data_IF_878439657904
#
_entry.id   IF_878439657904
#
_cell.length_a   1.000
_cell.length_b   1.000
_cell.length_c   1.000
_cell.angle_alpha   90.00
_cell.angle_beta   90.00
_cell.angle_gamma   90.00
#
_symmetry.space_group_name_H-M   'P 1'
#
loop_
_entity.id
_entity.type
_entity.pdbx_description
1 polymer ?
#
# COMPACT_ATOMS: atom_id res chain seq x y z
N UNK A 1 -6.08 0.88 16.09
CA UNK A 1 -5.29 -0.32 15.36
C UNK A 1 -4.22 0.62 14.89
N UNK A 2 -2.82 0.13 15.62
CA UNK A 2 -1.44 0.30 14.46
C UNK A 2 -1.07 -0.65 13.47
N UNK A 3 -0.35 -0.23 12.97
CA UNK A 3 0.16 -0.48 11.53
C UNK A 3 1.31 -1.84 12.30
N UNK A 4 1.46 -2.60 11.29
CA UNK A 4 2.65 -3.70 12.00
C UNK A 4 2.93 -4.51 10.93
N UNK A 5 4.56 -4.47 10.52
CA UNK A 5 4.45 -5.68 9.32
C UNK A 5 4.43 -6.55 9.36
N UNK A 6 4.82 -7.30 10.38
CA UNK A 6 4.93 -9.05 10.62
C UNK A 6 3.33 -9.09 10.73
N UNK A 7 2.22 -8.36 10.90
CA UNK A 7 0.48 -9.07 10.64
C UNK A 7 0.34 -9.02 9.07
N UNK A 8 1.40 -8.38 8.49
CA UNK A 8 0.76 -8.80 6.86
C UNK A 8 1.24 -10.37 6.93
N UNK A 9 -0.09 -10.65 6.44
CA UNK A 9 -0.15 -12.25 5.74
C UNK A 9 0.27 -12.67 4.34
N UNK A 10 0.79 -11.54 3.79
CA UNK A 10 1.85 -12.13 2.40
C UNK A 10 3.56 -12.44 3.23
N UNK A 11 4.21 -13.10 2.68
CA UNK A 11 5.22 -13.37 2.45
C UNK A 11 6.16 -12.24 1.89
N UNK A 12 7.36 -11.92 2.12
CA UNK A 12 8.11 -10.49 1.80
C UNK A 12 8.30 -11.09 0.16
N UNK A 13 8.84 -12.35 0.34
CA UNK A 13 8.88 -13.01 -1.31
C UNK A 13 7.75 -12.61 -2.56
N UNK A 14 6.73 -12.77 -1.95
CA UNK A 14 4.94 -12.15 -2.77
C UNK A 14 5.41 -10.85 -3.18
N UNK A 15 6.30 -10.05 -2.64
CA UNK A 15 6.05 -8.88 -2.72
C UNK A 15 7.13 -8.22 -3.39
N UNK A 16 8.15 -8.99 -3.32
CA UNK A 16 9.49 -8.57 -3.75
C UNK A 16 9.13 -9.00 -5.51
N UNK A 17 8.68 -10.47 -5.79
CA UNK A 17 8.52 -10.53 -7.28
C UNK A 17 7.34 -9.88 -7.35
N UNK A 18 6.29 -9.75 -6.83
CA UNK A 18 5.83 -8.20 -7.99
C UNK A 18 6.17 -7.00 -8.17
N UNK A 19 7.00 -6.59 -7.35
CA UNK A 19 8.12 -5.12 -7.10
C UNK A 19 9.48 -5.32 -8.62
N UNK A 20 9.60 -7.07 -8.78
CA UNK A 20 10.66 -6.69 -9.93
C UNK A 20 10.18 -7.64 -11.09
N UNK A 21 8.87 -7.36 -11.23
CA UNK A 21 8.19 -7.46 -12.92
C UNK A 21 8.47 -5.88 -13.64
N UNK A 22 8.91 -6.35 -14.56
CA UNK A 22 9.55 -5.28 -15.88
C UNK A 22 7.96 -4.32 -16.23
N UNK A 23 6.59 -5.62 -16.07
CA UNK A 23 5.51 -5.17 -16.52
C UNK A 23 4.31 -4.12 -16.24
N UNK A 24 5.14 -3.91 -14.75
CA UNK A 24 3.81 -3.26 -13.64
C UNK A 24 4.07 -1.87 -14.57
N UNK A 25 2.80 -1.64 -14.98
CA UNK A 25 2.28 -0.18 -15.56
C UNK A 25 1.88 0.39 -14.65
N UNK A 26 2.19 2.01 -14.38
CA UNK A 26 1.46 2.84 -13.82
C UNK A 26 -0.07 2.62 -13.68
N UNK A 27 -0.63 2.56 -15.11
CA UNK A 27 -2.47 2.26 -14.89
C UNK A 27 -2.47 0.94 -15.08
N UNK A 28 -1.85 -0.23 -14.31
CA UNK A 28 -2.75 -1.14 -13.83
C UNK A 28 -3.46 -1.48 -12.93
N UNK A 29 -4.29 -2.10 -13.02
CA UNK A 29 -5.38 -2.45 -11.84
C UNK A 29 -4.72 -2.31 -10.65
N UNK A 30 -5.72 -2.06 -9.72
CA UNK A 30 -5.20 -2.10 -8.40
C UNK A 30 -5.19 -3.72 -7.76
N UNK A 31 -6.27 -4.49 -8.66
CA UNK A 31 -5.89 -5.87 -8.25
C UNK A 31 -5.05 -6.54 -8.43
N UNK A 32 -3.46 -6.01 -9.10
CA UNK A 32 -2.09 -6.42 -9.00
C UNK A 32 -1.53 -5.96 -7.87
N UNK A 33 -1.94 -4.97 -7.14
CA UNK A 33 -1.34 -4.81 -5.67
C UNK A 33 -2.15 -6.20 -4.94
N UNK A 34 -0.99 -6.79 -4.64
CA UNK A 34 -1.05 -7.80 -3.03
C UNK A 34 -1.10 -6.82 -1.76
N UNK A 35 -2.89 -7.48 -1.49
CA UNK A 35 -3.74 -7.35 -0.29
C UNK A 35 -4.76 -6.76 -0.62
N UNK A 36 -4.55 -6.10 -2.16
CA UNK A 36 -6.14 -5.41 -2.95
C UNK A 36 -6.84 -6.40 -3.40
N UNK A 37 -8.37 -7.08 -3.01
CA UNK A 37 -9.04 -7.86 -3.13
C UNK A 37 -10.22 -7.25 -3.90
N UNK A 38 -11.45 -7.70 -4.97
CA UNK A 38 -12.33 -6.82 -5.52
C UNK A 38 -13.11 -5.51 -4.57
N UNK A 39 -13.53 -5.89 -3.36
CA UNK A 39 -14.61 -5.26 -2.51
C UNK A 39 -13.25 -4.16 -2.40
N UNK A 40 -11.92 -4.21 -2.01
CA UNK A 40 -10.86 -3.17 -1.73
C UNK A 40 -10.83 -1.84 -2.85
N UNK A 41 -10.79 -2.85 -4.14
CA UNK A 41 -10.72 -2.23 -4.97
C UNK A 41 -11.76 -1.06 -5.74
N UNK A 42 -12.82 -1.80 -5.37
CA UNK A 42 -14.54 -0.81 -5.40
C UNK A 42 -14.51 0.47 -4.52
N UNK A 43 -13.93 0.37 -3.11
CA UNK A 43 -14.23 1.39 -2.10
C UNK A 43 -12.86 2.21 -2.58
N UNK A 44 -11.77 1.94 -3.25
CA UNK A 44 -10.54 2.32 -3.84
C UNK A 44 -11.03 3.96 -5.03
N UNK A 45 -11.58 2.63 -6.05
CA UNK A 45 -12.12 3.38 -7.10
C UNK A 45 -13.28 5.04 -7.07
N UNK A 46 -14.37 4.25 -5.93
CA UNK A 46 -15.02 5.33 -5.35
C UNK A 46 -14.66 6.17 -4.97
N UNK A 47 -13.06 6.69 -4.21
CA UNK A 47 -12.45 7.39 -3.72
C UNK A 47 -11.29 8.48 -4.49
N UNK A 48 -11.23 7.61 -6.13
CA UNK A 48 -10.79 8.05 -7.14
C UNK A 48 -9.95 7.93 -7.22
N UNK A 49 -9.36 6.51 -6.63
CA UNK A 49 -8.26 5.59 -6.97
C UNK A 49 -8.39 4.18 -7.56
N UNK A 50 -7.77 4.52 -8.69
CA UNK A 50 -8.53 3.57 -10.01
C UNK A 50 -7.14 3.11 -10.58
N UNK A 51 -5.94 3.24 -10.20
CA UNK A 51 -4.65 3.03 -10.83
C UNK A 51 -3.59 2.96 -9.74
N UNK A 52 -2.82 2.10 -10.02
CA UNK A 52 -1.52 2.13 -9.00
C UNK A 52 -0.77 2.92 -8.94
N UNK A 53 -0.51 3.81 -9.31
CA UNK A 53 0.26 5.31 -9.83
C UNK A 53 -0.50 6.07 -8.88
N UNK A 54 -2.02 6.38 -8.39
CA UNK A 54 -2.28 6.68 -7.91
C UNK A 54 -2.23 6.48 -6.10
N UNK A 55 -2.58 4.85 -5.89
CA UNK A 55 -2.13 4.41 -4.61
C UNK A 55 -0.84 5.00 -4.56
N UNK A 56 0.29 4.60 -5.17
CA UNK A 56 1.64 5.06 -5.62
C UNK A 56 1.71 6.80 -4.41
N UNK A 57 0.92 7.44 -5.41
CA UNK A 57 1.12 8.72 -5.14
C UNK A 57 0.34 9.18 -3.45
N UNK A 58 -0.92 8.63 -3.76
CA UNK A 58 -0.99 8.68 -1.77
C UNK A 58 -0.29 8.48 -0.34
N UNK A 59 0.47 7.51 -0.90
CA UNK A 59 2.06 7.15 0.05
C UNK A 59 2.46 8.05 -0.24
N UNK A 60 3.23 8.47 -0.84
CA UNK A 60 4.37 9.56 -1.45
C UNK A 60 3.65 11.01 -0.90
N UNK A 61 2.66 10.98 -0.61
CA UNK A 61 1.74 12.20 0.15
C UNK A 61 1.98 12.40 1.56
N UNK A 62 2.19 10.95 2.07
CA UNK A 62 2.75 11.07 3.69
C UNK A 62 4.36 11.12 3.94
N UNK A 63 5.00 11.33 2.36
CA UNK A 63 6.31 11.60 2.96
C UNK A 63 6.83 13.05 3.35
N UNK A 64 6.80 13.36 4.38
CA UNK A 64 7.08 14.70 4.42
C UNK A 64 8.44 14.82 4.95
N UNK A 65 8.95 14.07 4.86
CA UNK A 65 10.83 14.22 4.64
C UNK A 65 11.23 14.58 6.14
N UNK A 66 10.44 14.14 7.22
CA UNK A 66 10.77 14.24 8.61
C UNK A 66 10.75 12.96 9.46
N UNK A 67 9.86 12.60 8.54
CA UNK A 67 8.99 10.76 9.24
C UNK A 67 9.71 9.81 8.75
N UNK A 68 10.63 8.85 9.58
CA UNK A 68 10.64 7.76 9.54
C UNK A 68 9.58 6.46 8.74
N UNK A 69 10.41 5.62 8.40
CA UNK A 69 9.53 4.10 7.51
C UNK A 69 8.38 3.95 7.70
N UNK A 70 8.38 4.00 9.62
CA UNK A 70 7.23 3.15 10.62
C UNK A 70 5.80 4.34 10.42
N UNK A 71 6.47 5.91 10.52
CA UNK A 71 5.61 6.82 10.81
C UNK A 71 4.75 7.38 9.14
N UNK A 72 5.35 7.11 8.53
CA UNK A 72 5.03 7.09 6.81
C UNK A 72 4.19 6.04 6.99
N UNK A 73 4.42 4.93 6.62
CA UNK A 73 3.57 3.53 7.04
C UNK A 73 2.29 3.63 7.77
N UNK A 74 2.33 3.98 8.97
CA UNK A 74 1.34 4.41 9.82
C UNK A 74 0.22 4.94 9.12
N UNK A 75 0.90 6.41 8.97
CA UNK A 75 0.18 7.30 8.51
C UNK A 75 -0.69 6.94 7.28
N UNK A 76 0.03 6.07 6.12
CA UNK A 76 -0.63 5.58 5.17
C UNK A 76 -2.09 4.43 5.41
N UNK A 77 -1.65 3.49 6.10
CA UNK A 77 -2.20 3.11 6.98
C UNK A 77 -3.51 3.34 7.37
N UNK A 78 -3.52 4.13 8.67
CA UNK A 78 -4.46 5.00 8.84
C UNK A 78 -5.48 5.57 7.66
N UNK A 79 -4.73 6.30 6.70
CA UNK A 79 -5.83 7.01 5.96
C UNK A 79 -6.69 5.55 4.82
N UNK A 80 -5.64 4.63 4.39
CA UNK A 80 -6.42 3.65 3.97
C UNK A 80 -7.42 3.20 4.92
N UNK A 81 -7.52 2.93 6.14
CA UNK A 81 -8.00 2.39 6.76
C UNK A 81 -9.16 3.24 7.37
N UNK A 82 -9.08 4.71 7.34
CA UNK A 82 -10.50 5.56 7.86
C UNK A 82 -11.20 5.39 6.46
N UNK A 83 -10.76 5.49 5.18
CA UNK A 83 -11.58 5.22 3.77
C UNK A 83 -12.23 3.90 3.91
N UNK A 84 -11.95 2.45 4.25
CA UNK A 84 -12.88 1.62 4.26
C UNK A 84 -13.14 1.18 5.34
N UNK A 85 -13.67 2.11 6.76
CA UNK A 85 -14.13 2.45 7.69
C UNK A 85 -15.49 2.07 7.45
N UNK A 86 -16.38 1.31 7.78
CA UNK A 86 -17.70 1.00 7.73
C UNK A 86 -18.30 0.79 6.17
N UNK A 87 -17.41 0.53 5.52
CA UNK A 87 -17.55 -0.21 4.20
C UNK A 87 -17.44 -2.18 4.52
N UNK A 88 -18.27 -2.57 3.01
CA UNK A 88 -17.74 -4.24 3.22
C UNK A 88 -16.40 -4.62 2.59
N UNK A 89 -15.29 -3.37 2.75
CA UNK A 89 -13.86 -3.59 2.81
C UNK A 89 -13.12 -3.48 4.00
N UNK A 90 -14.33 -3.00 4.91
CA UNK A 90 -13.28 -2.65 6.22
C UNK A 90 -12.49 -4.00 6.70
N UNK A 91 -12.85 -5.61 6.67
CA UNK A 91 -11.82 -6.45 6.71
C UNK A 91 -10.90 -6.52 6.01
N UNK A 92 -10.31 -5.71 4.64
CA UNK A 92 -9.59 -6.21 4.21
C UNK A 92 -7.78 -6.12 4.67
N UNK A 93 -7.02 -6.30 4.01
CA UNK A 93 -5.89 -6.68 4.88
C UNK A 93 -4.91 -5.44 4.53
N UNK A 94 -5.21 -4.36 4.96
CA UNK A 94 -3.96 -2.79 5.03
C UNK A 94 -3.30 -2.84 5.33
N UNK A 95 -2.64 -4.05 6.11
CA UNK A 95 -1.69 -4.02 6.65
C UNK A 95 -0.64 -4.71 5.20
N UNK A 96 -0.99 -5.38 4.90
CA UNK A 96 -0.67 -6.35 3.50
C UNK A 96 -0.41 -5.06 2.56
N UNK A 97 -1.21 -4.29 2.12
CA UNK A 97 -1.28 -3.36 1.12
C UNK A 97 0.00 -2.19 1.36
N UNK A 98 -0.49 -1.57 2.36
CA UNK A 98 0.91 -0.92 2.95
C UNK A 98 2.40 -1.50 3.03
N UNK A 99 2.30 -2.53 3.66
CA UNK A 99 3.72 -3.17 2.90
C UNK A 99 4.17 -3.07 1.42
N UNK A 100 2.90 -3.57 0.62
CA UNK A 100 3.53 -4.09 -0.58
C UNK A 100 3.85 -2.48 -1.22
N UNK A 101 3.13 -1.68 -0.97
CA UNK A 101 2.83 -0.15 -1.29
C UNK A 101 4.51 0.43 -1.04
N UNK A 102 5.44 0.11 0.15
CA UNK A 102 6.11 0.38 0.70
C UNK A 102 8.05 -0.21 0.18
N UNK A 103 7.85 -1.49 0.29
CA UNK A 103 8.49 -2.34 -0.55
C UNK A 103 8.62 -1.63 -1.88
N UNK A 104 7.47 -1.62 -2.96
CA UNK A 104 7.53 -1.04 -3.71
C UNK A 104 8.08 0.15 -4.40
N UNK A 105 8.36 0.95 -3.57
CA UNK A 105 8.69 2.58 -3.44
C UNK A 105 10.32 2.16 -3.21
N UNK A 106 10.79 1.66 -2.43
CA UNK A 106 11.52 1.34 -1.63
C UNK A 106 12.78 0.03 -2.77
N UNK A 107 12.44 -0.79 -3.59
CA UNK A 107 12.48 -0.89 -4.60
C UNK A 107 13.04 0.06 -5.94
N UNK A 108 12.36 0.75 -6.31
CA UNK A 108 12.44 1.83 -6.92
C UNK A 108 13.37 3.21 -6.33
N UNK A 109 14.06 2.85 -5.40
CA UNK A 109 15.07 3.57 -4.88
C UNK A 109 14.47 5.12 -4.52
N UNK A 110 12.99 5.37 -4.47
CA UNK A 110 11.91 6.71 -4.27
C UNK A 110 12.02 6.57 -3.05
N UNK A 111 12.06 5.77 -2.36
CA UNK A 111 11.45 5.43 -0.42
C UNK A 111 12.72 4.56 -0.23
N UNK A 112 13.48 5.32 1.24
CA UNK A 112 14.45 4.56 2.38
C UNK A 112 13.19 3.46 3.35
N UNK A 113 13.09 2.28 2.68
CA UNK A 113 12.22 1.23 3.39
C UNK A 113 13.30 0.74 4.88
N UNK A 114 13.59 1.85 5.81
CA UNK A 114 14.20 1.11 7.11
C UNK A 114 13.12 1.05 7.95
N UNK A 115 13.52 -0.53 8.77
CA UNK A 115 12.52 -0.62 10.05
C UNK A 115 13.73 -1.12 10.57
N UNK A 116 13.99 -0.70 11.17
CA UNK A 116 14.95 0.10 12.84
C UNK A 116 14.14 -1.17 14.47
#
# INVERSE_FOLDING_TARGET
MSYDPHRSGLSTETIVDWCQRDSISANDSLTEVPGVGPALKQIFEENGICTIAQLLAHFLQQIDGERDTTEVCQAFFASMKDMVLNTNASRANIHALTFAVANFLAEKSIFTYDLD
#
